data_IF_281965245412
#
_entry.id   IF_281965245412
#
_cell.length_a   1.000
_cell.length_b   1.000
_cell.length_c   1.000
_cell.angle_alpha   90.00
_cell.angle_beta   90.00
_cell.angle_gamma   90.00
#
_symmetry.space_group_name_H-M   'P 1'
#
loop_
_entity.id
_entity.type
_entity.pdbx_description
1 polymer ?
#
# COMPACT_ATOMS: atom_id res chain seq x y z
N UNK A 1 -9.43 -5.57 30.82
CA UNK A 1 -9.28 -5.85 29.43
C UNK A 1 -9.31 -4.99 29.25
N UNK A 2 -8.68 -4.56 27.84
CA UNK A 2 -8.16 -4.13 26.65
C UNK A 2 -9.06 -4.47 25.22
N UNK A 3 -9.87 -3.51 25.11
CA UNK A 3 -9.87 -3.43 23.48
C UNK A 3 -9.25 -3.52 22.80
N UNK A 4 -8.79 -3.96 21.42
CA UNK A 4 -8.22 -4.39 20.38
C UNK A 4 -9.04 -3.70 19.04
N UNK A 5 -9.06 -2.31 18.43
CA UNK A 5 -9.95 -2.26 17.59
C UNK A 5 -8.95 -2.01 16.76
N UNK A 6 -9.31 -2.31 15.32
CA UNK A 6 -8.33 -1.81 14.48
C UNK A 6 -8.89 -0.32 13.81
N UNK A 7 -7.49 0.24 12.89
CA UNK A 7 -7.64 1.69 12.61
C UNK A 7 -8.58 1.69 11.14
N UNK A 8 -8.85 1.12 10.83
CA UNK A 8 -9.76 0.67 9.18
C UNK A 8 -10.64 -0.23 9.41
N UNK A 9 -11.65 -0.15 8.92
CA UNK A 9 -12.62 -1.01 8.97
C UNK A 9 -12.46 -1.75 7.41
N UNK A 10 -13.02 -3.11 7.86
CA UNK A 10 -12.75 -4.29 6.51
C UNK A 10 -12.75 -5.73 7.02
N UNK A 11 -12.74 -6.81 6.62
CA UNK A 11 -12.84 -8.59 7.09
C UNK A 11 -11.38 -9.07 6.86
N UNK A 12 -11.72 -9.26 8.41
CA UNK A 12 -10.90 -10.28 9.06
C UNK A 12 -10.53 -11.54 7.92
N UNK A 13 -9.10 -11.40 7.60
CA UNK A 13 -8.64 -12.55 6.46
C UNK A 13 -7.67 -13.35 7.43
N UNK A 14 -7.06 -13.21 8.76
CA UNK A 14 -6.79 -14.43 9.25
C UNK A 14 -6.59 -14.24 10.96
N UNK A 15 -6.75 -14.57 11.83
CA UNK A 15 -6.83 -14.63 12.97
C UNK A 15 -5.80 -15.49 13.66
N UNK A 16 -4.66 -14.71 14.35
CA UNK A 16 -3.77 -15.47 15.12
C UNK A 16 -3.80 -15.79 16.33
N UNK A 17 -4.78 -15.54 17.47
CA UNK A 17 -4.81 -15.70 18.76
C UNK A 17 -6.22 -16.42 19.20
N UNK A 18 -6.21 -16.83 20.26
CA UNK A 18 -7.38 -17.44 20.71
C UNK A 18 -7.95 -17.03 22.51
N UNK A 19 -8.86 -17.35 22.85
CA UNK A 19 -9.69 -17.08 23.61
C UNK A 19 -8.57 -17.30 25.07
N UNK A 20 -8.32 -16.31 25.75
CA UNK A 20 -7.70 -16.66 27.08
C UNK A 20 -5.74 -16.70 27.01
N UNK A 21 -5.06 -16.83 25.66
CA UNK A 21 -3.94 -16.46 24.89
C UNK A 21 -3.59 -15.22 25.68
N UNK A 22 -2.63 -15.11 26.26
CA UNK A 22 -1.59 -13.98 26.59
C UNK A 22 -0.85 -13.35 25.67
N UNK A 23 -0.83 -12.17 25.10
CA UNK A 23 -0.36 -11.30 23.87
C UNK A 23 0.64 -10.36 24.71
N UNK A 24 1.41 -9.91 24.00
CA UNK A 24 2.60 -8.54 24.16
C UNK A 24 2.16 -7.78 23.26
N UNK A 25 2.51 -6.38 23.92
CA UNK A 25 2.74 -5.44 22.49
C UNK A 25 4.02 -5.52 21.25
N UNK A 26 3.26 -5.68 20.08
CA UNK A 26 3.65 -5.88 19.22
C UNK A 26 3.27 -7.01 18.19
N UNK A 27 2.60 -7.58 19.01
CA UNK A 27 2.17 -8.78 18.49
C UNK A 27 1.12 -8.87 17.56
N UNK A 28 1.09 -9.47 16.56
CA UNK A 28 0.33 -9.48 15.35
C UNK A 28 -1.52 -10.54 16.14
N UNK A 29 -2.41 -10.11 16.39
CA UNK A 29 -3.52 -10.63 16.61
C UNK A 29 -4.71 -10.99 15.90
N UNK A 30 -4.65 -10.30 14.06
CA UNK A 30 -5.40 -10.59 13.28
C UNK A 30 -4.97 -9.73 11.60
N UNK A 31 -4.96 -10.19 10.80
CA UNK A 31 -4.70 -9.62 9.40
C UNK A 31 -6.35 -9.18 9.04
N UNK A 32 -6.12 -7.84 8.45
CA UNK A 32 -7.23 -7.43 8.02
C UNK A 32 -7.31 -7.64 6.28
N UNK A 33 -8.24 -8.17 5.18
CA UNK A 33 -8.01 -8.32 3.69
C UNK A 33 -7.69 -6.53 3.56
N UNK A 34 -6.70 -6.48 2.55
CA UNK A 34 -6.03 -5.25 2.52
C UNK A 34 -5.83 -5.72 0.64
N UNK A 35 -6.66 -6.46 -0.40
CA UNK A 35 -6.55 -6.34 -1.53
C UNK A 35 -6.76 -5.77 -2.18
N UNK A 36 -7.99 -4.98 -1.75
CA UNK A 36 -8.42 -3.60 -2.88
C UNK A 36 -7.24 -2.58 -2.67
N UNK A 37 -7.10 -2.14 -1.59
CA UNK A 37 -5.85 -1.38 -1.04
C UNK A 37 -4.66 -1.54 -1.59
N UNK A 38 -4.12 -2.95 -1.84
CA UNK A 38 -2.80 -3.23 -2.85
C UNK A 38 -2.92 -2.91 -4.66
N UNK A 39 -4.57 -2.92 -4.77
CA UNK A 39 -4.81 -2.67 -5.84
C UNK A 39 -4.78 -1.57 -6.38
N UNK A 40 -5.11 -0.73 -5.36
CA UNK A 40 -5.14 0.85 -5.37
C UNK A 40 -3.76 1.27 -5.46
N UNK A 41 -2.95 1.01 -4.56
CA UNK A 41 -1.28 1.27 -4.13
C UNK A 41 -0.65 0.88 -5.78
N UNK A 42 -1.24 -0.13 -6.08
CA UNK A 42 -0.39 -0.54 -7.92
C UNK A 42 -0.97 0.24 -8.65
N UNK A 43 -2.21 0.59 -8.73
CA UNK A 43 -2.81 1.45 -9.86
C UNK A 43 -1.93 2.95 -9.80
N UNK A 44 -1.60 3.37 -8.78
CA UNK A 44 -1.54 4.46 -8.20
C UNK A 44 -0.10 4.54 -8.54
N UNK A 45 0.42 3.67 -8.53
CA UNK A 45 2.20 3.07 -8.94
C UNK A 45 2.67 3.05 -10.32
N UNK A 46 1.43 2.26 -11.70
CA UNK A 46 1.54 2.63 -12.63
C UNK A 46 1.52 3.89 -12.93
N UNK A 47 0.28 4.93 -12.53
CA UNK A 47 0.39 6.09 -12.99
C UNK A 47 1.26 6.66 -12.82
N UNK A 48 2.06 6.84 -12.09
CA UNK A 48 2.64 7.62 -11.24
C UNK A 48 4.45 7.45 -12.45
N UNK A 49 4.34 5.81 -12.39
CA UNK A 49 5.65 5.72 -13.66
C UNK A 49 5.31 5.75 -14.89
N UNK A 50 4.35 6.10 -15.51
CA UNK A 50 3.75 6.56 -16.51
C UNK A 50 3.61 8.31 -16.73
N UNK A 51 3.65 9.11 -15.81
CA UNK A 51 3.98 10.37 -15.36
C UNK A 51 5.29 10.75 -15.75
N UNK A 52 6.16 9.64 -14.55
CA UNK A 52 7.55 9.98 -14.58
C UNK A 52 8.32 9.64 -16.62
N UNK A 53 7.67 8.16 -17.09
CA UNK A 53 8.09 8.31 -17.93
C UNK A 53 7.70 9.64 -19.37
N UNK A 54 6.35 10.46 -19.12
CA UNK A 54 5.97 11.38 -20.24
C UNK A 54 7.06 12.44 -19.60
N UNK A 55 6.86 12.55 -18.24
CA UNK A 55 8.03 13.84 -18.18
C UNK A 55 9.73 14.01 -18.45
N UNK A 56 10.36 12.78 -18.43
CA UNK A 56 11.60 12.33 -18.94
C UNK A 56 11.61 12.36 -20.43
N UNK A 57 10.43 11.88 -21.07
CA UNK A 57 10.22 12.41 -22.61
C UNK A 57 10.36 13.75 -23.14
N UNK A 58 9.37 14.57 -22.05
CA UNK A 58 9.30 15.76 -22.28
C UNK A 58 10.74 16.73 -22.36
N UNK A 59 11.24 16.67 -21.20
CA UNK A 59 12.37 16.68 -20.96
C UNK A 59 13.94 16.68 -21.69
N UNK A 60 13.72 15.19 -21.91
CA UNK A 60 15.22 14.94 -22.83
C UNK A 60 14.32 15.44 -23.64
N UNK A 61 13.53 15.04 -24.56
CA UNK A 61 13.01 15.39 -25.81
C UNK A 61 13.66 16.95 -26.21
N UNK A 62 13.47 17.44 -24.86
CA UNK A 62 13.34 19.26 -25.61
C UNK A 62 15.23 19.60 -25.09
N UNK A 63 16.01 18.35 -24.53
CA UNK A 63 17.60 18.52 -25.07
C UNK A 63 18.18 17.98 -26.34
N UNK A 64 17.53 16.86 -26.67
CA UNK A 64 17.87 16.75 -28.30
C UNK A 64 17.79 17.42 -29.32
N UNK A 65 16.43 18.20 -29.17
CA UNK A 65 16.05 18.97 -30.35
C UNK A 65 16.71 20.65 -30.59
N UNK A 66 17.65 20.62 -29.55
CA UNK A 66 18.31 21.55 -29.52
C UNK A 66 19.79 21.63 -29.71
N UNK A 67 20.44 20.55 -30.16
CA UNK A 67 21.56 19.89 -31.04
C UNK A 67 21.85 19.77 -32.32
N UNK A 68 20.78 20.00 -33.17
CA UNK A 68 21.00 20.31 -34.95
C UNK A 68 21.00 21.71 -35.01
#
# INVERSE_FOLDING_TARGET
MIGVVPKTSGTVKKLYVSLGDTVKAGDVLFEIDDTEARLQVQQAQASLESAQANYDQNVGGSLEIQLD
#
